data_IF_159185592910
#
_entry.id   IF_159185592910
#
_cell.length_a   1.000
_cell.length_b   1.000
_cell.length_c   1.000
_cell.angle_alpha   90.00
_cell.angle_beta   90.00
_cell.angle_gamma   90.00
#
_symmetry.space_group_name_H-M   'P 1'
#
loop_
_entity.id
_entity.type
_entity.pdbx_description
1 polymer ?
#
# COMPACT_ATOMS: atom_id res chain seq x y z
N UNK A 1 24.25 8.11 27.95
CA UNK A 1 23.70 9.63 28.02
C UNK A 1 23.46 9.77 26.38
N UNK A 2 22.17 10.20 25.65
CA UNK A 2 21.87 10.10 24.49
C UNK A 2 20.99 10.83 23.88
N UNK A 3 19.99 11.85 24.91
CA UNK A 3 18.81 12.39 24.65
C UNK A 3 18.98 13.30 22.91
N UNK A 4 18.26 12.26 21.81
CA UNK A 4 18.56 13.27 20.53
C UNK A 4 17.41 14.00 20.69
N UNK A 5 17.11 15.26 21.07
CA UNK A 5 15.96 16.37 20.54
C UNK A 5 15.91 16.24 19.01
N UNK A 6 15.14 15.65 18.31
CA UNK A 6 14.06 16.35 17.40
C UNK A 6 14.81 16.87 16.16
N UNK A 7 15.56 15.62 15.68
CA UNK A 7 15.45 15.95 13.83
C UNK A 7 14.17 15.48 13.43
N UNK A 8 13.19 16.33 13.25
CA UNK A 8 12.46 16.36 11.77
C UNK A 8 12.48 16.25 10.84
N UNK A 9 12.85 14.44 10.51
CA UNK A 9 12.56 13.69 9.43
C UNK A 9 11.36 13.66 9.25
N UNK A 10 11.11 14.85 8.09
CA UNK A 10 9.28 14.89 7.69
C UNK A 10 8.84 13.69 7.03
N UNK A 11 8.82 12.44 7.09
CA UNK A 11 8.23 11.40 6.66
C UNK A 11 6.84 12.03 6.36
N UNK A 12 7.40 11.49 4.43
CA UNK A 12 6.01 11.95 4.02
C UNK A 12 5.02 10.46 3.85
N UNK A 13 3.86 11.05 3.72
CA UNK A 13 2.96 10.04 3.89
C UNK A 13 2.02 9.91 2.35
N UNK A 14 2.34 8.49 1.65
CA UNK A 14 1.52 8.12 0.94
C UNK A 14 0.42 7.35 1.09
N UNK A 15 -0.29 7.29 -0.08
CA UNK A 15 -1.72 6.61 0.09
C UNK A 15 -1.58 6.00 -1.30
N UNK A 16 -2.62 4.76 -1.94
CA UNK A 16 -2.59 4.60 -3.02
C UNK A 16 -4.26 4.95 -3.14
N UNK A 17 -4.86 5.97 -4.59
CA UNK A 17 -5.26 6.62 -5.14
C UNK A 17 -5.83 5.93 -6.23
N UNK A 18 -6.50 5.40 -6.47
CA UNK A 18 -6.82 4.88 -8.11
C UNK A 18 -5.74 4.35 -9.08
N UNK A 19 -5.16 3.55 -8.39
CA UNK A 19 -4.32 2.51 -8.91
C UNK A 19 -2.93 3.03 -9.04
N UNK A 20 -2.34 4.19 -8.50
CA UNK A 20 -1.48 5.38 -8.23
C UNK A 20 -1.21 5.81 -6.92
N UNK A 21 0.26 5.73 -6.69
CA UNK A 21 0.72 6.64 -5.63
C UNK A 21 0.07 7.61 -5.48
N UNK A 22 -0.55 8.47 -4.01
CA UNK A 22 -1.11 9.43 -3.74
C UNK A 22 -0.52 10.56 -2.62
N UNK A 23 0.19 11.18 -2.77
CA UNK A 23 0.76 12.50 -2.08
C UNK A 23 -0.63 13.26 -1.88
N UNK A 24 -1.55 13.70 -0.71
CA UNK A 24 -2.29 14.68 -0.03
C UNK A 24 -1.64 15.72 -0.05
N UNK A 25 -2.15 17.14 -0.62
CA UNK A 25 -1.47 18.35 -0.68
C UNK A 25 -3.09 18.95 -0.09
N UNK A 26 -2.75 20.59 0.69
CA UNK A 26 -2.99 21.44 1.15
C UNK A 26 -4.08 22.03 0.21
N UNK A 27 -3.82 22.34 -0.60
CA UNK A 27 -3.94 23.71 -1.40
C UNK A 27 -4.10 22.89 -3.27
N UNK A 28 -4.92 23.39 -3.72
CA UNK A 28 -5.12 23.31 -5.10
C UNK A 28 -3.79 23.88 -5.90
N UNK A 29 -2.99 23.31 -6.24
CA UNK A 29 -1.35 23.06 -6.75
C UNK A 29 -1.74 22.49 -8.30
N UNK A 30 -0.66 23.67 -9.19
CA UNK A 30 -0.92 22.74 -10.56
C UNK A 30 -0.88 21.30 -10.43
N UNK A 31 -1.35 20.52 -11.32
CA UNK A 31 -1.09 18.92 -11.41
C UNK A 31 -2.08 18.32 -10.12
N UNK A 32 -2.65 18.57 -9.13
CA UNK A 32 -3.27 17.88 -8.12
C UNK A 32 -4.36 17.58 -8.18
N UNK A 33 -5.24 16.42 -7.73
CA UNK A 33 -6.51 16.31 -8.38
C UNK A 33 -7.35 16.44 -7.14
N UNK A 34 -8.42 16.83 -7.56
CA UNK A 34 -9.58 16.96 -6.47
C UNK A 34 -10.35 15.50 -6.02
N UNK A 35 -10.33 14.94 -5.06
CA UNK A 35 -10.76 14.08 -4.96
C UNK A 35 -12.09 14.20 -3.39
N UNK A 36 -12.97 13.30 -3.69
CA UNK A 36 -14.38 13.53 -2.97
C UNK A 36 -14.19 12.08 -2.71
N UNK A 37 -15.23 12.12 -0.95
CA UNK A 37 -15.18 11.01 -0.39
C UNK A 37 -16.79 10.27 -0.88
N UNK A 38 -16.37 8.92 -0.83
CA UNK A 38 -17.99 8.14 -1.16
C UNK A 38 -19.60 8.77 -1.32
N UNK A 39 -19.39 9.09 0.20
CA UNK A 39 -20.59 10.19 0.89
C UNK A 39 -20.74 11.98 0.48
N UNK A 40 -19.58 12.36 -0.25
CA UNK A 40 -19.43 13.69 -0.63
C UNK A 40 -19.05 14.44 0.69
N UNK A 41 -18.81 14.32 1.58
CA UNK A 41 -18.60 15.29 3.42
C UNK A 41 -17.26 15.60 3.19
N UNK A 42 -16.37 15.17 2.39
CA UNK A 42 -15.02 15.30 2.49
C UNK A 42 -14.53 15.98 1.09
N UNK A 43 -13.74 16.93 0.77
CA UNK A 43 -12.83 16.80 -0.18
C UNK A 43 -11.35 17.19 -0.28
N UNK A 44 -10.55 16.35 -0.26
CA UNK A 44 -9.07 16.95 -0.75
C UNK A 44 -8.63 16.57 -1.82
N UNK A 45 -7.47 17.76 -1.64
CA UNK A 45 -6.77 17.22 -3.19
C UNK A 45 -4.90 16.70 -2.96
N UNK A 46 -4.65 15.60 -3.89
CA UNK A 46 -3.54 15.04 -4.12
C UNK A 46 -3.12 15.04 -5.02
N UNK A 47 -1.33 14.82 -5.15
CA UNK A 47 -0.24 14.35 -6.38
C UNK A 47 -0.49 13.10 -6.89
N UNK A 48 -0.50 12.86 -7.67
CA UNK A 48 -0.88 11.47 -8.70
C UNK A 48 0.65 10.85 -9.18
N UNK A 49 1.53 9.82 -8.60
CA UNK A 49 2.74 9.69 -8.76
C UNK A 49 2.43 7.86 -9.25
N UNK A 50 3.41 7.77 -10.34
CA UNK A 50 3.21 6.05 -10.90
C UNK A 50 3.50 4.77 -10.14
N UNK A 51 4.58 5.56 -9.14
CA UNK A 51 5.10 4.40 -8.44
C UNK A 51 6.33 5.20 -7.32
N UNK A 52 6.37 4.24 -6.14
CA UNK A 52 7.54 5.07 -5.32
C UNK A 52 8.42 4.23 -4.94
N UNK A 53 10.24 4.92 -4.93
CA UNK A 53 11.39 3.86 -4.78
C UNK A 53 11.97 4.06 -3.45
N UNK A 54 12.34 2.95 -3.25
CA UNK A 54 13.99 3.31 -1.78
C UNK A 54 13.92 1.59 -1.42
N UNK A 55 14.54 2.12 -0.11
CA UNK A 55 15.22 0.93 0.89
C UNK A 55 13.55 0.51 1.96
N UNK A 56 13.14 -0.89 2.16
CA UNK A 56 12.28 -0.58 3.01
C UNK A 56 13.06 -0.51 4.32
N UNK A 57 12.64 -0.01 5.33
CA UNK A 57 13.21 -0.16 6.74
C UNK A 57 12.20 -0.30 7.58
N UNK A 58 10.70 -0.44 7.34
CA UNK A 58 10.14 -1.10 8.98
C UNK A 58 8.70 -1.20 7.30
N UNK A 59 8.17 -2.10 8.22
CA UNK A 59 6.74 -2.71 8.16
C UNK A 59 6.00 -2.74 9.38
N UNK A 60 4.83 -2.41 9.52
CA UNK A 60 3.74 -2.72 10.67
C UNK A 60 2.30 -2.49 10.25
N UNK A 61 1.49 -2.82 10.87
CA UNK A 61 0.11 -2.94 11.16
C UNK A 61 0.12 -1.25 11.79
N UNK A 62 -1.02 -0.56 10.96
CA UNK A 62 -1.60 0.78 11.54
C UNK A 62 -3.10 0.52 12.24
N UNK A 63 -3.63 0.30 13.32
CA UNK A 63 -5.03 0.45 13.65
C UNK A 63 -5.43 1.70 13.56
N UNK A 64 -6.66 2.12 12.92
CA UNK A 64 -7.38 3.28 13.03
C UNK A 64 -8.31 3.28 14.18
N UNK A 65 -8.65 3.94 15.29
CA UNK A 65 -9.24 3.83 16.66
C UNK A 65 -10.44 4.62 16.14
N UNK A 66 -10.33 5.52 14.66
CA UNK A 66 -11.60 6.23 14.42
C UNK A 66 -12.49 5.13 12.95
N UNK A 67 -12.36 3.97 13.09
CA UNK A 67 -12.95 3.20 12.28
C UNK A 67 -13.12 2.96 11.01
N UNK A 68 -11.67 3.56 10.44
CA UNK A 68 -11.43 4.09 8.70
C UNK A 68 -10.79 2.53 8.30
N UNK A 69 -11.04 1.28 9.26
CA UNK A 69 -9.98 0.44 9.19
C UNK A 69 -8.68 0.29 9.32
N UNK A 70 -8.27 -0.66 9.52
CA UNK A 70 -6.26 -1.33 9.85
C UNK A 70 -5.47 -0.85 8.14
N UNK A 71 -4.31 -0.22 8.51
CA UNK A 71 -3.74 -0.18 7.29
C UNK A 71 -2.00 -1.17 7.63
N UNK A 72 -1.84 -1.20 6.43
CA UNK A 72 -0.52 -1.40 6.42
C UNK A 72 0.39 -0.47 5.91
N UNK A 73 1.41 -0.15 6.66
CA UNK A 73 2.37 0.56 6.65
C UNK A 73 3.35 0.48 6.15
N UNK A 74 4.21 0.64 5.17
CA UNK A 74 5.72 0.16 4.29
C UNK A 74 6.36 2.03 4.56
N UNK A 75 7.07 1.65 5.76
CA UNK A 75 8.01 3.09 5.70
C UNK A 75 9.30 2.53 4.60
N UNK A 76 9.97 3.42 3.57
CA UNK A 76 10.48 3.56 2.64
C UNK A 76 11.74 4.32 2.75
N UNK A 77 13.05 4.19 2.53
CA UNK A 77 13.94 5.53 2.55
C UNK A 77 14.63 5.41 1.31
N UNK A 78 14.79 6.45 0.78
CA UNK A 78 15.57 7.00 -0.30
C UNK A 78 16.51 8.38 -0.06
N UNK A 79 17.71 7.87 -0.16
CA UNK A 79 18.33 8.77 0.61
C UNK A 79 18.22 9.57 2.13
N UNK A 80 17.97 11.21 1.87
CA UNK A 80 17.75 11.89 3.51
C UNK A 80 15.96 11.27 3.12
N UNK A 81 15.33 11.35 1.83
CA UNK A 81 13.87 11.21 2.58
C UNK A 81 13.22 10.15 3.16
N UNK A 82 12.28 10.35 3.30
CA UNK A 82 11.50 8.95 4.53
C UNK A 82 9.78 9.21 4.02
N UNK A 83 9.15 8.06 3.12
CA UNK A 83 8.32 8.17 2.91
C UNK A 83 7.48 7.07 3.68
N UNK A 84 6.12 7.10 3.71
CA UNK A 84 5.13 6.19 4.76
C UNK A 84 4.36 5.76 3.43
N UNK A 85 4.33 4.30 2.98
CA UNK A 85 3.26 4.20 2.19
C UNK A 85 2.19 3.00 2.91
N UNK A 86 1.18 3.99 2.88
CA UNK A 86 -0.10 3.00 3.79
C UNK A 86 -1.32 2.51 2.60
N UNK A 87 -1.40 1.14 2.72
CA UNK A 87 -2.65 0.81 2.13
C UNK A 87 -3.50 0.28 3.09
N UNK A 88 -4.98 -0.03 2.90
CA UNK A 88 -5.34 -0.66 3.19
C UNK A 88 -5.50 -1.78 3.71
N UNK A 89 -5.53 -2.32 4.88
CA UNK A 89 -5.44 -4.13 5.23
C UNK A 89 -6.57 -4.84 4.72
N UNK A 90 -5.87 -5.84 4.36
CA UNK A 90 -6.93 -6.71 3.42
C UNK A 90 -7.08 -6.64 1.79
N UNK A 91 -6.20 -5.48 1.48
CA UNK A 91 -6.66 -4.75 0.02
C UNK A 91 -5.83 -5.63 -0.69
N UNK A 92 -5.84 -6.09 -2.04
CA UNK A 92 -5.20 -6.30 -3.24
C UNK A 92 -3.83 -6.15 -2.79
N UNK A 93 -3.42 -4.90 -2.65
CA UNK A 93 -2.23 -4.25 -2.96
C UNK A 93 -1.56 -4.70 -1.74
N UNK A 94 -1.87 -5.02 -0.31
CA UNK A 94 -1.53 -5.35 1.48
C UNK A 94 -1.41 -7.11 0.85
N UNK A 95 -2.49 -7.35 0.17
CA UNK A 95 -2.29 -9.00 -0.04
C UNK A 95 -0.70 -8.95 -1.35
N UNK A 96 -0.57 -8.55 -2.09
CA UNK A 96 0.28 -8.69 -2.98
C UNK A 96 1.64 -7.91 -2.73
N UNK A 97 1.51 -7.22 -1.65
CA UNK A 97 2.66 -7.21 -0.77
C UNK A 97 3.28 -8.70 0.05
N UNK A 98 2.49 -8.80 0.86
CA UNK A 98 2.78 -10.09 1.22
C UNK A 98 2.98 -11.73 0.96
N UNK A 99 2.19 -11.48 -0.23
CA UNK A 99 2.17 -12.71 -1.32
C UNK A 99 4.21 -12.52 -1.34
N UNK A 100 4.29 -11.36 -2.12
CA UNK A 100 5.82 -11.27 -2.71
C UNK A 100 7.44 -11.15 -1.64
N UNK A 101 6.53 -10.95 -0.20
CA UNK A 101 7.51 -10.62 0.93
C UNK A 101 8.82 -11.60 1.18
N UNK A 102 8.35 -12.86 1.02
CA UNK A 102 9.71 -13.73 0.92
C UNK A 102 10.77 -13.94 0.07
N UNK A 103 10.36 -13.35 -0.96
CA UNK A 103 11.46 -13.00 -2.25
C UNK A 103 11.74 -11.33 -2.26
N UNK A 104 11.35 -10.88 -1.50
CA UNK A 104 11.88 -9.34 -1.29
C UNK A 104 13.48 -9.24 -0.56
N UNK A 105 14.08 -8.96 -1.55
CA UNK A 105 15.73 -8.69 -0.91
C UNK A 105 15.70 -7.13 0.19
N UNK A 106 15.60 -7.17 0.92
CA UNK A 106 15.74 -6.21 1.55
C UNK A 106 17.19 -5.31 2.04
N UNK A 107 18.25 -5.50 1.32
CA UNK A 107 18.91 -4.86 0.95
C UNK A 107 19.36 -3.57 -0.27
N UNK A 108 18.16 -4.55 -1.43
CA UNK A 108 18.59 -3.70 -2.22
C UNK A 108 17.14 -2.76 -1.81
N UNK A 109 16.96 -1.35 -3.31
CA UNK A 109 15.89 -0.52 -3.10
C UNK A 109 14.71 -1.72 -3.93
N UNK A 110 13.55 -0.55 -3.70
CA UNK A 110 12.31 -1.73 -3.94
C UNK A 110 11.45 -0.45 -4.54
N UNK A 111 10.98 -0.89 -6.16
CA UNK A 111 9.91 0.15 -6.41
C UNK A 111 8.53 -0.42 -6.06
N UNK A 112 7.78 0.23 -5.75
CA UNK A 112 6.06 0.08 -5.71
C UNK A 112 5.58 0.70 -6.52
N UNK A 113 4.74 -0.18 -7.39
CA UNK A 113 4.06 0.32 -8.65
C UNK A 113 2.75 0.14 -8.19
N UNK A 114 1.68 0.68 -7.65
CA UNK A 114 0.35 0.51 -8.12
C UNK A 114 0.02 0.36 -9.02
N UNK A 115 -1.12 -0.60 -9.49
CA UNK A 115 -1.75 -0.55 -10.66
C UNK A 115 -3.55 -0.77 -10.53
N UNK A 116 -3.79 -0.37 -11.32
CA UNK A 116 -6.00 -0.53 -11.42
C UNK A 116 -6.09 -0.79 -12.59
N UNK A 117 -7.00 -1.59 -13.16
CA UNK A 117 -7.62 -1.25 -14.60
C UNK A 117 -9.24 -1.82 -13.79
N UNK A 118 -10.41 -1.34 -15.13
CA UNK A 118 -11.47 -2.10 -15.11
C UNK A 118 -11.66 -2.61 -15.91
N UNK A 119 -12.14 -4.07 -15.58
CA UNK A 119 -12.55 -4.89 -16.28
C UNK A 119 -13.67 -5.22 -16.37
N UNK A 120 -14.75 -5.74 -17.35
CA UNK A 120 -15.70 -6.03 -17.38
C UNK A 120 -16.77 -5.34 -15.78
N UNK A 121 -16.90 -3.97 -15.95
CA UNK A 121 -17.32 -3.01 -14.50
C UNK A 121 -16.66 -3.58 -13.43
N UNK A 122 -15.27 -4.08 -13.15
CA UNK A 122 -14.92 -4.32 -11.86
C UNK A 122 -13.25 -4.05 -11.94
N UNK A 123 -13.07 -3.33 -10.84
CA UNK A 123 -11.93 -2.45 -10.62
C UNK A 123 -10.90 -3.94 -9.54
N UNK A 124 -9.96 -4.27 -11.13
CA UNK A 124 -9.00 -5.13 -10.90
C UNK A 124 -7.45 -3.91 -10.06
N UNK A 125 -7.34 -4.60 -9.15
CA UNK A 125 -6.38 -3.75 -8.33
C UNK A 125 -5.31 -4.90 -8.15
N UNK A 126 -3.82 -4.28 -8.09
CA UNK A 126 -2.82 -5.14 -7.93
C UNK A 126 -1.03 -3.89 -7.62
N UNK A 127 -0.68 -4.46 -6.62
CA UNK A 127 0.64 -4.28 -5.95
C UNK A 127 1.71 -5.01 -7.48
N UNK A 128 2.74 -4.43 -8.14
CA UNK A 128 3.83 -4.77 -8.77
C UNK A 128 5.17 -4.18 -7.70
N UNK A 129 5.92 -5.13 -7.07
CA UNK A 129 6.83 -4.85 -6.41
C UNK A 129 8.06 -4.98 -7.42
N UNK A 130 9.68 -4.03 -7.71
CA UNK A 130 10.63 -4.29 -8.88
C UNK A 130 12.03 -4.48 -7.97
N UNK A 131 12.82 -4.90 -8.01
CA UNK A 131 14.62 -4.37 -7.69
C UNK A 131 15.00 -3.31 -8.77
N UNK A 132 15.41 -2.04 -7.48
CA UNK A 132 16.08 -1.22 -8.45
C UNK A 132 17.50 -2.22 -9.53
N UNK A 133 17.31 -1.36 -11.01
CA UNK A 133 17.88 -2.50 -12.01
C UNK A 133 17.64 -3.84 -12.55
N UNK A 134 16.64 -4.18 -12.16
CA UNK A 134 16.09 -5.38 -12.69
C UNK A 134 14.90 -5.08 -13.11
N UNK A 135 14.82 -6.58 -14.80
CA UNK A 135 13.89 -6.03 -15.69
C UNK A 135 12.30 -6.59 -15.02
N UNK A 136 12.22 -7.36 -14.42
CA UNK A 136 11.37 -8.18 -13.66
C UNK A 136 10.93 -7.83 -12.37
N UNK A 137 9.28 -7.93 -12.67
CA UNK A 137 8.97 -7.69 -11.23
C UNK A 137 9.35 -9.02 -9.98
N UNK A 138 9.26 -8.72 -8.85
CA UNK A 138 9.52 -9.61 -7.97
C UNK A 138 7.95 -10.55 -7.78
N UNK A 139 8.36 -11.82 -7.96
CA UNK A 139 7.56 -12.87 -8.07
C UNK A 139 6.36 -13.45 -6.60
N UNK A 140 5.31 -13.44 -6.74
CA UNK A 140 4.76 -13.58 -5.75
C UNK A 140 5.62 -15.38 -4.83
N UNK A 141 5.75 -15.73 -3.90
CA UNK A 141 6.42 -16.83 -3.09
C UNK A 141 5.51 -17.63 -2.86
N UNK A 142 4.43 -17.19 -2.41
CA UNK A 142 3.06 -17.95 -2.34
C UNK A 142 1.75 -17.36 -3.39
N UNK A 143 1.88 -18.89 -3.84
CA UNK A 143 0.88 -19.25 -5.40
C UNK A 143 -0.09 -20.07 -4.94
N UNK A 144 -1.42 -19.76 -5.90
CA UNK A 144 -2.37 -21.12 -5.78
C UNK A 144 -1.93 -22.24 -6.04
N UNK A 145 -1.25 -22.20 -7.12
CA UNK A 145 -0.30 -23.55 -7.28
C UNK A 145 0.76 -24.19 -5.87
N UNK A 146 1.40 -23.58 -5.38
CA UNK A 146 2.16 -23.22 -4.86
C UNK A 146 1.94 -23.06 -3.61
N UNK A 147 1.04 -22.76 -2.42
CA UNK A 147 0.23 -21.94 -1.22
C UNK A 147 1.50 -22.52 -0.15
N UNK A 148 2.40 -23.11 0.12
CA UNK A 148 3.39 -23.35 1.05
C UNK A 148 2.80 -23.04 2.39
N UNK A 149 1.23 -23.72 2.63
CA UNK A 149 1.09 -23.87 4.22
C UNK A 149 0.33 -22.30 4.51
N UNK A 150 0.05 -21.47 3.52
CA UNK A 150 -0.76 -20.40 3.45
C UNK A 150 -1.54 -20.56 4.26
N UNK A 151 -2.30 -19.84 5.13
CA UNK A 151 -3.78 -20.38 5.97
C UNK A 151 -4.85 -19.81 4.94
N UNK A 152 -5.95 -20.86 5.00
CA UNK A 152 -7.06 -20.73 3.73
C UNK A 152 -7.88 -19.56 4.35
N UNK A 153 -8.54 -18.71 3.30
CA UNK A 153 -9.40 -17.77 3.54
C UNK A 153 -10.27 -18.65 4.20
N UNK A 154 -11.14 -17.63 5.32
CA UNK A 154 -12.26 -18.13 5.96
C UNK A 154 -13.41 -17.25 4.94
N UNK A 155 -14.73 -18.55 5.29
CA UNK A 155 -15.84 -18.07 4.58
C UNK A 155 -16.59 -17.00 5.44
N UNK A 156 -16.67 -16.12 5.74
CA UNK A 156 -17.92 -15.00 6.35
C UNK A 156 -18.70 -14.60 5.85
N UNK A 157 -19.91 -14.39 6.24
CA UNK A 157 -21.08 -13.84 5.96
C UNK A 157 -21.16 -12.10 5.78
N UNK A 158 -20.83 -11.10 5.54
CA UNK A 158 -20.82 -9.78 4.93
C UNK A 158 -22.34 -9.33 4.35
N UNK A 159 -23.26 -8.65 5.43
CA UNK A 159 -24.46 -8.21 5.01
C UNK A 159 -25.58 -9.50 3.71
N UNK A 160 -25.43 -10.39 4.20
CA UNK A 160 -25.83 -11.50 3.68
C UNK A 160 -25.45 -12.70 2.63
N UNK A 161 -24.42 -11.81 2.09
CA UNK A 161 -23.41 -12.44 1.26
C UNK A 161 -22.38 -13.11 1.68
N UNK A 162 -22.01 -14.10 1.10
CA UNK A 162 -20.65 -15.22 1.29
C UNK A 162 -19.41 -14.29 0.80
N UNK A 163 -18.81 -14.15 1.78
CA UNK A 163 -17.19 -13.45 1.19
C UNK A 163 -16.51 -14.26 2.04
N UNK A 164 -15.24 -14.84 1.17
CA UNK A 164 -14.02 -15.42 1.61
C UNK A 164 -13.42 -13.65 1.93
N UNK A 165 -12.71 -13.93 3.52
CA UNK A 165 -12.09 -13.01 4.08
C UNK A 165 -10.74 -13.32 4.89
N UNK A 166 -9.21 -13.02 4.89
CA UNK A 166 -8.29 -13.04 5.11
C UNK A 166 -8.25 -13.09 6.74
N UNK A 167 -9.33 -11.87 6.87
CA UNK A 167 -8.68 -11.57 8.87
C UNK A 167 -10.60 -11.95 9.46
N UNK A 168 -10.00 -13.02 10.10
CA UNK A 168 -11.07 -13.39 11.23
C UNK A 168 -11.39 -12.04 11.97
N UNK A 169 -12.94 -11.69 11.64
CA UNK A 169 -13.40 -10.36 12.32
C UNK A 169 -14.48 -10.45 13.13
#
# INVERSE_FOLDING_TARGET
MGLNQGGSSSKTYLSISDGKIAKKVKTEEPGAVKCTSKDGSKTWWEHRYRSVSGKITNVYKSDSNMGFGSRLVVEVKDGPDSFNLEMPWSSRYSSGFFLAMPNIDVTKEIEFTPWMKEIDGKKKTMLYLRHDGDKDNIAWYWTKENPQGLPDMKKIRVKGIDVWDDVER
#
